data_IF_587170408793
#
_entry.id   IF_587170408793
#
_cell.length_a   1.000
_cell.length_b   1.000
_cell.length_c   1.000
_cell.angle_alpha   90.00
_cell.angle_beta   90.00
_cell.angle_gamma   90.00
#
_symmetry.space_group_name_H-M   'P 1'
#
loop_
_entity.id
_entity.type
_entity.pdbx_description
1 polymer ?
#
# COMPACT_ATOMS: atom_id res chain seq x y z
N UNK A 1 3.17 -9.23 26.95
CA UNK A 1 2.95 -8.19 26.89
C UNK A 1 1.63 -7.95 25.68
N UNK A 2 1.46 -8.98 24.69
CA UNK A 2 0.39 -8.92 23.83
C UNK A 2 -0.60 -9.88 24.62
N UNK A 3 -0.09 -10.85 24.74
CA UNK A 3 -1.78 -12.04 25.54
C UNK A 3 -2.60 -11.50 26.51
N UNK A 4 -1.81 -10.73 27.07
CA UNK A 4 -2.73 -10.02 28.40
C UNK A 4 -3.21 -9.11 28.11
N UNK A 5 -2.75 -7.71 27.22
CA UNK A 5 -3.67 -6.73 26.69
C UNK A 5 -5.01 -7.68 25.89
N UNK A 6 -4.78 -8.61 25.22
CA UNK A 6 -5.95 -8.90 24.75
C UNK A 6 -6.73 -10.19 25.56
N UNK A 7 -6.19 -10.31 26.72
CA UNK A 7 -7.18 -11.32 27.77
C UNK A 7 -7.61 -10.46 28.73
N UNK A 8 -7.41 -9.13 28.62
CA UNK A 8 -7.74 -8.17 29.92
C UNK A 8 -9.06 -7.23 29.14
N UNK A 9 -10.39 -7.15 29.85
CA UNK A 9 -11.46 -6.83 29.21
C UNK A 9 -11.56 -5.12 29.67
N UNK A 10 -10.73 -4.65 30.62
CA UNK A 10 -10.54 -3.07 30.94
C UNK A 10 -10.19 -2.81 29.46
N UNK A 11 -10.01 -2.98 28.57
CA UNK A 11 -9.11 -2.08 27.03
C UNK A 11 -9.54 -2.38 26.12
N UNK A 12 -10.44 -1.24 24.90
CA UNK A 12 -10.46 -1.82 23.76
C UNK A 12 -9.30 -1.66 22.81
N UNK A 13 -8.99 -3.32 21.97
CA UNK A 13 -7.85 -2.69 20.93
C UNK A 13 -8.16 -2.30 20.06
N UNK A 14 -7.85 -1.65 19.41
CA UNK A 14 -7.76 -1.44 17.68
C UNK A 14 -6.99 -1.71 16.98
N UNK A 15 -7.78 -2.79 16.02
CA UNK A 15 -6.91 -3.02 15.22
C UNK A 15 -6.96 -2.94 13.71
N UNK A 16 -5.88 -2.36 13.17
CA UNK A 16 -5.42 -1.46 11.91
C UNK A 16 -5.83 -2.44 10.58
N UNK A 17 -6.20 -3.51 10.98
CA UNK A 17 -7.13 -4.83 9.49
C UNK A 17 -7.58 -5.71 10.11
N UNK A 18 -9.11 -5.81 8.94
CA UNK A 18 -9.79 -7.51 9.66
C UNK A 18 -8.39 -8.44 10.13
N UNK A 19 -7.36 -8.75 9.78
CA UNK A 19 -6.66 -9.85 9.25
C UNK A 19 -6.05 -9.48 11.01
N UNK A 20 -5.91 -8.64 11.94
CA UNK A 20 -5.60 -8.35 12.65
C UNK A 20 -6.74 -8.54 13.64
N UNK A 21 -7.74 -8.49 13.08
CA UNK A 21 -9.25 -8.71 14.39
C UNK A 21 -9.32 -9.90 14.32
N UNK A 22 -9.29 -10.64 13.13
CA UNK A 22 -9.72 -12.33 13.11
C UNK A 22 -8.90 -13.13 14.06
N UNK A 23 -7.28 -12.12 13.73
CA UNK A 23 -5.92 -13.10 14.98
C UNK A 23 -5.98 -12.81 16.12
N UNK A 24 -6.62 -11.67 16.76
CA UNK A 24 -7.02 -11.10 17.82
C UNK A 24 -8.11 -12.40 18.35
N UNK A 25 -9.21 -12.17 17.76
CA UNK A 25 -10.59 -13.03 18.26
C UNK A 25 -9.95 -14.84 18.21
N UNK A 26 -9.38 -15.29 17.20
CA UNK A 26 -8.41 -16.63 17.38
C UNK A 26 -7.75 -16.42 18.75
N UNK A 27 -7.23 -15.76 18.65
CA UNK A 27 -6.56 -15.91 20.00
C UNK A 27 -6.90 -15.63 21.71
N UNK A 28 -8.53 -15.63 21.03
CA UNK A 28 -9.17 -15.38 22.55
C UNK A 28 -9.33 -13.87 22.77
N UNK A 29 -9.47 -12.80 22.35
CA UNK A 29 -9.59 -11.74 22.51
C UNK A 29 -11.37 -11.48 22.97
N UNK A 30 -11.72 -10.52 23.55
CA UNK A 30 -13.27 -10.03 23.87
C UNK A 30 -13.53 -9.37 22.52
N UNK A 31 -14.47 -10.45 21.87
CA UNK A 31 -15.06 -9.51 20.25
C UNK A 31 -15.36 -7.54 20.39
N UNK A 32 -16.46 -7.75 21.73
CA UNK A 32 -16.98 -6.72 21.53
C UNK A 32 -15.70 -5.51 22.32
N UNK A 33 -14.60 -5.78 22.44
CA UNK A 33 -13.45 -4.83 22.73
C UNK A 33 -13.10 -4.69 21.67
N UNK A 34 -12.80 -5.33 20.05
CA UNK A 34 -12.23 -5.38 19.34
C UNK A 34 -12.76 -4.33 18.07
N UNK A 35 -11.82 -3.40 17.50
CA UNK A 35 -12.29 -2.29 16.93
C UNK A 35 -11.39 -2.47 15.61
N UNK A 36 -12.32 -2.61 14.27
CA UNK A 36 -11.18 -2.48 12.98
C UNK A 36 -11.04 -0.72 13.06
N UNK A 37 -9.48 0.14 12.77
CA UNK A 37 -9.05 1.15 12.79
C UNK A 37 -8.21 1.25 11.97
N UNK A 38 -8.62 1.21 10.46
CA UNK A 38 -6.90 0.65 9.58
C UNK A 38 -6.45 2.18 9.50
N UNK A 39 -5.04 2.38 9.22
CA UNK A 39 -4.17 3.76 8.72
C UNK A 39 -5.10 4.44 7.37
N UNK A 40 -5.16 5.98 7.14
CA UNK A 40 -5.55 6.24 6.38
C UNK A 40 -4.45 7.20 5.75
N UNK A 41 -4.92 7.59 4.51
CA UNK A 41 -3.66 8.66 3.80
C UNK A 41 -4.52 10.23 3.92
N UNK A 42 -3.43 10.89 3.59
CA UNK A 42 -3.82 12.50 3.73
C UNK A 42 -4.02 13.05 2.40
N UNK A 43 -5.23 12.64 2.11
CA UNK A 43 -5.36 12.75 0.32
C UNK A 43 -5.10 14.44 -0.28
N UNK A 44 -5.33 15.01 0.91
CA UNK A 44 -5.16 16.64 0.12
C UNK A 44 -4.13 17.19 0.49
N UNK A 45 -2.81 16.96 0.76
CA UNK A 45 -1.40 16.71 0.60
C UNK A 45 -0.93 16.47 -0.50
N UNK A 46 -1.55 15.08 -1.32
CA UNK A 46 -0.55 14.33 -2.09
C UNK A 46 -1.74 15.60 -3.49
N UNK A 47 -0.53 16.19 -4.28
CA UNK A 47 -0.61 16.16 -5.23
C UNK A 47 -1.31 15.23 -6.35
N UNK A 48 -2.39 15.87 -7.65
CA UNK A 48 -3.33 14.92 -7.94
C UNK A 48 -2.38 15.68 -9.89
N UNK A 49 -2.18 14.92 -10.78
CA UNK A 49 -2.63 15.09 -12.27
C UNK A 49 -3.17 13.83 -12.82
N UNK A 50 -3.99 14.22 -13.94
CA UNK A 50 -4.59 13.77 -15.29
C UNK A 50 -3.45 13.40 -16.02
N UNK A 51 -2.49 13.75 -16.04
CA UNK A 51 -1.23 13.97 -17.10
C UNK A 51 0.05 14.23 -16.05
N UNK A 52 0.30 12.24 -15.96
CA UNK A 52 1.70 11.83 -15.19
C UNK A 52 2.67 12.32 -16.35
N UNK A 53 4.02 12.92 -15.44
CA UNK A 53 5.09 12.82 -16.36
C UNK A 53 6.14 11.69 -16.57
N UNK A 54 5.48 10.75 -15.99
CA UNK A 54 6.04 9.62 -16.10
C UNK A 54 4.95 7.78 -16.50
N UNK A 55 3.99 7.86 -17.52
CA UNK A 55 2.92 7.55 -18.30
C UNK A 55 3.49 5.90 -18.14
N UNK A 56 5.02 5.79 -18.32
CA UNK A 56 5.26 4.41 -18.90
C UNK A 56 6.03 3.92 -17.91
N UNK A 57 5.93 4.72 -16.40
CA UNK A 57 7.10 4.22 -15.15
C UNK A 57 5.94 3.92 -14.42
N UNK A 58 6.67 2.95 -13.35
CA UNK A 58 6.10 2.51 -12.37
C UNK A 58 6.89 2.75 -11.04
N UNK A 59 6.50 3.09 -10.01
CA UNK A 59 7.31 3.72 -9.07
C UNK A 59 6.90 2.30 -7.99
N UNK A 60 8.08 2.20 -7.12
CA UNK A 60 8.29 1.13 -6.26
C UNK A 60 8.49 1.76 -4.77
N UNK A 61 7.60 2.50 -3.77
CA UNK A 61 7.88 3.09 -2.69
C UNK A 61 7.88 2.03 -1.46
N UNK A 62 9.04 2.41 -0.87
CA UNK A 62 8.90 1.82 0.76
C UNK A 62 10.87 1.46 1.03
N UNK A 63 10.37 1.12 2.38
CA UNK A 63 12.38 0.81 2.54
C UNK A 63 12.60 -0.06 1.20
N UNK A 64 14.23 -0.31 1.21
CA UNK A 64 14.66 -1.47 0.38
C UNK A 64 15.25 -2.14 1.90
N UNK A 65 14.64 -3.38 1.45
CA UNK A 65 14.48 -4.07 2.48
C UNK A 65 14.46 -6.25 1.63
N UNK A 66 14.48 -7.05 2.08
CA UNK A 66 14.56 -8.62 1.49
C UNK A 66 12.98 -8.82 1.04
N UNK A 67 12.74 -8.54 2.64
CA UNK A 67 10.97 -9.28 2.59
C UNK A 67 10.01 -8.16 1.33
N UNK A 68 10.44 -7.02 1.12
CA UNK A 68 9.74 -5.91 -0.29
C UNK A 68 10.27 -6.93 -1.60
N UNK A 69 11.53 -7.78 -1.58
CA UNK A 69 11.64 -8.39 -3.01
C UNK A 69 12.09 -7.30 -4.14
N UNK A 70 12.65 -6.35 -3.50
CA UNK A 70 13.16 -4.95 -4.61
C UNK A 70 14.13 -5.47 -5.46
N UNK A 71 14.76 -6.43 -5.00
CA UNK A 71 16.11 -6.62 -5.78
C UNK A 71 15.82 -7.95 -7.12
N UNK A 72 14.98 -8.55 -6.95
CA UNK A 72 14.20 -8.95 -8.05
C UNK A 72 14.03 -8.16 -9.28
N UNK A 73 13.34 -7.32 -9.22
CA UNK A 73 12.58 -6.18 -9.96
C UNK A 73 13.23 -5.50 -10.45
N UNK A 74 14.93 -5.26 -10.15
CA UNK A 74 16.11 -4.22 -10.89
C UNK A 74 16.15 -4.55 -12.23
N UNK A 75 15.84 -5.29 -13.16
CA UNK A 75 15.76 -5.48 -14.36
C UNK A 75 15.12 -5.01 -15.48
N UNK A 76 13.59 -4.70 -14.87
CA UNK A 76 12.91 -4.18 -15.06
C UNK A 76 12.52 -2.76 -15.58
N UNK A 77 12.47 -2.34 -16.87
CA UNK A 77 12.76 -1.18 -17.13
C UNK A 77 11.73 -0.86 -17.13
N UNK A 78 11.29 0.68 -16.75
CA UNK A 78 10.53 1.30 -16.50
C UNK A 78 9.93 1.13 -14.33
N UNK A 79 10.77 0.49 -13.78
CA UNK A 79 10.62 0.97 -12.49
C UNK A 79 11.61 1.70 -11.89
N UNK A 80 10.91 2.30 -11.13
CA UNK A 80 12.09 3.36 -9.94
C UNK A 80 12.15 2.82 -8.76
N UNK A 81 13.02 2.95 -7.72
CA UNK A 81 12.58 2.15 -6.50
C UNK A 81 12.89 3.63 -5.47
N UNK A 82 12.37 3.91 -4.46
CA UNK A 82 12.35 4.80 -3.79
C UNK A 82 12.43 4.54 -2.13
N UNK A 83 13.29 4.48 -1.37
CA UNK A 83 13.01 4.44 -0.03
C UNK A 83 14.71 4.51 1.05
N UNK A 84 14.26 4.47 2.02
CA UNK A 84 15.48 4.23 2.81
C UNK A 84 16.21 2.51 2.71
N UNK A 85 17.55 2.54 2.35
CA UNK A 85 18.59 1.36 2.06
C UNK A 85 18.62 0.86 3.42
N UNK A 86 18.29 -0.27 3.35
CA UNK A 86 18.64 -1.22 4.73
C UNK A 86 18.91 -2.85 4.59
N UNK A 87 19.20 -3.17 2.99
CA UNK A 87 19.19 -4.45 2.35
C UNK A 87 20.93 -4.20 1.93
N UNK A 88 21.65 -5.24 2.78
CA UNK A 88 22.53 -4.89 2.35
C UNK A 88 23.17 -6.46 1.84
N UNK A 89 22.77 -6.91 0.67
CA UNK A 89 22.75 -8.31 0.50
C UNK A 89 22.29 -8.57 -0.59
N UNK A 90 21.37 -8.05 -1.65
CA UNK A 90 21.16 -8.44 -3.10
C UNK A 90 20.20 -7.15 -3.63
N UNK A 91 19.88 -6.36 -2.88
CA UNK A 91 19.94 -4.98 -3.50
C UNK A 91 21.18 -4.07 -3.92
N UNK A 92 20.97 -3.82 -5.39
CA UNK A 92 22.36 -3.10 -6.15
C UNK A 92 21.61 -1.56 -5.59
N UNK A 93 22.46 -0.89 -4.99
CA UNK A 93 21.82 0.94 -4.60
C UNK A 93 22.69 1.82 -5.74
N UNK A 94 23.47 1.42 -6.15
CA UNK A 94 24.53 1.70 -7.40
C UNK A 94 23.61 2.07 -8.81
N UNK A 95 22.87 1.48 -9.27
CA UNK A 95 21.93 1.28 -9.96
C UNK A 95 20.85 2.45 -10.02
N UNK A 96 20.87 3.33 -11.23
CA UNK A 96 20.30 3.88 -11.98
C UNK A 96 18.56 4.10 -11.33
N UNK A 97 17.84 3.17 -11.23
CA UNK A 97 16.69 2.46 -10.89
C UNK A 97 16.65 3.15 -9.31
N UNK A 98 17.74 2.86 -8.87
CA UNK A 98 17.33 3.79 -7.29
C UNK A 98 17.75 5.12 -7.06
N UNK A 99 16.61 5.77 -6.70
CA UNK A 99 16.49 7.02 -6.32
C UNK A 99 16.60 7.72 -4.83
N UNK A 100 17.35 7.06 -4.36
CA UNK A 100 17.28 7.04 -2.86
C UNK A 100 16.06 7.44 -2.16
N UNK A 101 16.30 7.74 -1.05
CA UNK A 101 14.85 8.01 -0.13
C UNK A 101 14.55 9.41 -0.59
N UNK A 102 13.52 9.71 -0.38
CA UNK A 102 12.58 10.66 -1.10
C UNK A 102 12.34 11.95 0.31
N UNK A 103 12.31 13.07 0.79
CA UNK A 103 11.46 13.07 1.82
C UNK A 103 10.42 13.48 1.49
N UNK A 104 9.66 13.56 3.03
CA UNK A 104 8.06 13.95 2.97
C UNK A 104 7.68 14.85 1.67
N UNK A 105 7.86 15.72 2.14
CA UNK A 105 7.30 17.12 0.66
C UNK A 105 7.46 16.56 -0.66
N UNK A 106 8.77 16.27 -0.80
CA UNK A 106 8.64 15.70 -2.29
C UNK A 106 8.15 14.69 -2.51
N UNK A 107 7.59 13.18 -1.90
CA UNK A 107 6.88 12.65 -1.74
C UNK A 107 5.64 12.86 -2.26
N UNK A 108 4.97 13.95 -1.36
CA UNK A 108 3.71 14.54 -1.59
C UNK A 108 3.64 15.15 -3.35
N UNK A 109 4.44 15.62 -3.69
CA UNK A 109 4.16 15.98 -5.30
C UNK A 109 4.76 15.10 -6.51
N UNK A 110 5.59 13.70 -6.19
CA UNK A 110 6.01 13.51 -7.37
C UNK A 110 5.38 12.16 -7.44
N UNK A 111 4.66 11.36 -6.44
CA UNK A 111 4.20 10.15 -6.75
C UNK A 111 3.08 9.89 -7.58
N UNK A 112 2.52 11.20 -7.72
CA UNK A 112 1.29 11.02 -8.98
C UNK A 112 2.28 11.38 -10.68
N UNK A 113 3.29 11.56 -10.27
CA UNK A 113 3.97 11.49 -11.84
C UNK A 113 4.31 10.06 -12.29
N UNK A 114 4.02 9.29 -11.69
CA UNK A 114 4.26 8.39 -12.19
C UNK A 114 2.79 7.50 -13.06
N UNK A 115 3.11 6.42 -13.91
CA UNK A 115 1.90 5.71 -14.50
C UNK A 115 1.32 4.76 -13.77
N UNK A 116 1.87 4.33 -12.51
CA UNK A 116 1.47 3.50 -11.40
C UNK A 116 2.27 2.96 -10.37
N UNK A 117 1.76 2.47 -9.43
CA UNK A 117 2.34 2.09 -8.52
C UNK A 117 2.54 0.13 -7.86
N UNK A 118 4.00 -0.07 -7.84
CA UNK A 118 4.03 -1.57 -7.78
C UNK A 118 4.19 -1.80 -5.71
N UNK A 119 4.17 -3.07 -4.90
CA UNK A 119 4.74 -3.58 -4.18
C UNK A 119 4.39 -4.81 -3.70
N UNK A 120 5.55 -6.00 -4.04
CA UNK A 120 5.35 -7.31 -3.98
C UNK A 120 5.80 -7.70 -2.75
N UNK A 121 5.49 -7.00 -1.84
CA UNK A 121 6.36 -7.43 -0.39
C UNK A 121 5.67 -8.84 0.38
N UNK A 122 6.00 -9.46 1.19
CA UNK A 122 5.76 -10.70 1.75
C UNK A 122 4.94 -10.34 3.15
N UNK A 123 4.42 -10.93 3.87
CA UNK A 123 3.63 -10.39 5.26
C UNK A 123 3.38 -9.27 5.96
N UNK A 124 2.70 -8.50 4.71
CA UNK A 124 2.21 -7.32 5.28
C UNK A 124 0.93 -7.67 6.17
N UNK A 125 0.38 -7.07 6.85
CA UNK A 125 -0.70 -6.96 8.06
C UNK A 125 -1.77 -5.81 7.40
N UNK A 126 -2.16 -6.50 6.47
CA UNK A 126 -3.41 -4.79 5.62
C UNK A 126 -3.04 -4.32 5.04
N UNK A 127 -3.40 -3.01 4.14
CA UNK A 127 -3.17 -2.72 2.78
C UNK A 127 -1.71 -1.41 3.40
N UNK A 128 -0.60 -1.86 2.82
CA UNK A 128 0.32 -0.49 3.43
C UNK A 128 0.35 0.48 2.95
N UNK A 129 0.43 1.48 3.88
CA UNK A 129 -0.05 2.65 3.66
C UNK A 129 0.80 3.48 2.51
N UNK A 130 1.80 3.15 1.86
CA UNK A 130 2.32 3.34 0.42
C UNK A 130 1.18 3.22 -0.62
N UNK A 131 0.61 2.28 -0.40
CA UNK A 131 -0.31 2.00 -1.85
C UNK A 131 -1.72 2.99 -1.74
N UNK A 132 -2.48 2.79 -0.13
CA UNK A 132 -3.38 3.81 0.12
C UNK A 132 -3.09 5.56 -0.19
N UNK A 133 -1.86 5.53 -0.29
CA UNK A 133 -1.16 6.81 -0.80
C UNK A 133 -1.20 7.06 -2.09
N UNK A 134 -0.48 5.93 -2.83
CA UNK A 134 -0.76 5.95 -4.30
C UNK A 134 -2.40 6.06 -4.53
N UNK A 135 -3.14 5.41 -4.05
CA UNK A 135 -4.47 5.38 -4.62
C UNK A 135 -5.06 6.71 -4.69
N UNK A 136 -4.91 7.62 -3.49
CA UNK A 136 -5.25 9.08 -3.13
C UNK A 136 -4.54 9.89 -3.87
N UNK A 137 -3.16 9.37 -4.80
CA UNK A 137 -2.22 10.10 -5.59
C UNK A 137 -2.79 9.71 -6.71
N UNK A 138 -4.03 9.01 -7.10
CA UNK A 138 -4.46 8.51 -8.61
C UNK A 138 -3.85 7.76 -9.31
N UNK A 139 -2.69 7.07 -9.02
CA UNK A 139 -2.12 5.76 -9.17
C UNK A 139 -3.18 4.36 -9.15
N UNK A 140 -3.02 3.65 -10.00
CA UNK A 140 -3.13 1.83 -9.84
C UNK A 140 -2.17 1.50 -9.53
N UNK A 141 -2.55 0.31 -9.15
CA UNK A 141 -1.86 -0.90 -8.05
C UNK A 141 -1.41 -2.12 -8.70
N UNK A 142 -0.34 -2.72 -8.48
CA UNK A 142 0.07 -4.21 -8.58
C UNK A 142 0.93 -4.64 -7.52
N UNK A 143 0.40 -5.02 -6.83
CA UNK A 143 0.47 -5.87 -5.22
C UNK A 143 0.46 -7.22 -5.50
N UNK A 144 1.47 -7.83 -4.15
CA UNK A 144 1.32 -8.92 -3.70
C UNK A 144 -0.18 -9.26 -3.00
N UNK A 145 -0.38 -10.42 -2.59
CA UNK A 145 -2.13 -10.50 -1.68
C UNK A 145 -2.04 -10.25 -0.43
N UNK A 146 -0.63 -10.30 0.34
CA UNK A 146 -0.27 -9.77 1.56
C UNK A 146 -0.61 -8.21 1.60
N UNK A 147 -0.26 -7.65 0.28
CA UNK A 147 -0.46 -5.92 0.52
C UNK A 147 -1.75 -5.59 -0.39
N UNK A 148 -2.65 -6.78 -0.41
CA UNK A 148 -3.98 -6.46 -1.20
C UNK A 148 -5.36 -6.44 -0.43
N UNK A 149 -4.90 -6.71 1.13
CA UNK A 149 -6.25 -7.06 1.52
C UNK A 149 -7.21 -6.33 2.41
N UNK A 150 -7.25 -5.29 1.91
CA UNK A 150 -8.11 -4.13 2.45
C UNK A 150 -8.71 -3.16 0.66
N UNK A 151 -8.33 -4.12 -0.12
CA UNK A 151 -8.34 -3.64 -1.65
C UNK A 151 -9.98 -4.13 -2.69
N UNK A 152 -10.44 -3.54 -2.94
CA UNK A 152 -11.48 -4.11 -4.24
C UNK A 152 -10.72 -4.43 -4.99
N UNK A 153 -10.07 -5.86 -5.09
CA UNK A 153 -9.46 -6.74 -6.11
C UNK A 153 -10.44 -6.77 -7.12
N UNK A 154 -11.61 -6.86 -7.28
CA UNK A 154 -12.65 -6.57 -8.39
C UNK A 154 -12.33 -5.49 -9.69
N UNK A 155 -11.90 -4.50 -8.99
CA UNK A 155 -11.23 -3.11 -10.02
C UNK A 155 -9.96 -3.48 -10.72
N UNK A 156 -10.30 -3.09 -11.77
CA UNK A 156 -9.11 -3.27 -12.80
C UNK A 156 -7.86 -2.34 -12.84
N UNK A 157 -7.99 -1.44 -12.01
CA UNK A 157 -6.29 -0.59 -11.85
C UNK A 157 -5.93 -1.87 -10.16
N UNK A 158 -6.59 -1.93 -9.77
CA UNK A 158 -6.09 -3.35 -8.40
C UNK A 158 -5.63 -4.24 -9.44
N UNK A 159 -4.05 -4.94 -9.67
CA UNK A 159 -3.59 -6.11 -10.01
C UNK A 159 -3.08 -6.97 -8.63
N UNK A 160 -3.55 -8.25 -8.62
CA UNK A 160 -2.99 -8.63 -7.66
C UNK A 160 -2.08 -9.91 -8.30
N UNK A 161 -0.57 -9.44 -8.07
CA UNK A 161 0.71 -10.69 -8.51
C UNK A 161 0.05 -12.18 -7.65
N UNK A 162 0.24 -13.38 -8.53
CA UNK A 162 0.12 -14.85 -7.46
C UNK A 162 0.91 -14.76 -6.89
N UNK A 163 1.05 -16.04 -5.63
CA UNK A 163 2.00 -16.29 -5.00
C UNK A 163 3.01 -17.17 -5.97
N UNK A 164 3.18 -18.06 -6.99
CA UNK A 164 3.73 -18.96 -7.67
C UNK A 164 4.10 -17.82 -9.34
N UNK A 165 3.62 -16.40 -9.14
CA UNK A 165 4.30 -15.85 -10.09
C UNK A 165 4.99 -14.63 -9.59
N UNK A 166 5.21 -14.29 -8.22
CA UNK A 166 6.52 -12.88 -8.13
C UNK A 166 7.51 -13.41 -8.35
N UNK A 167 8.12 -14.42 -8.98
CA UNK A 167 9.29 -14.68 -9.47
C UNK A 167 9.73 -14.67 -10.87
N UNK A 168 8.32 -14.82 -11.83
CA UNK A 168 8.29 -14.46 -13.31
C UNK A 168 8.21 -13.21 -13.75
N UNK A 169 9.85 -12.76 -13.39
CA UNK A 169 9.60 -11.46 -14.42
C UNK A 169 9.20 -11.02 -15.84
N UNK A 170 9.00 -11.92 -16.22
CA UNK A 170 8.54 -11.08 -17.68
C UNK A 170 7.26 -11.49 -17.27
N UNK A 171 6.07 -12.19 -16.62
CA UNK A 171 4.79 -11.60 -15.84
C UNK A 171 4.68 -10.82 -15.27
N UNK A 172 5.82 -10.73 -14.23
CA UNK A 172 5.43 -9.05 -13.36
C UNK A 172 5.58 -8.22 -14.86
N UNK A 173 6.61 -8.04 -15.14
CA UNK A 173 6.80 -6.67 -16.23
C UNK A 173 5.38 -6.82 -17.19
N UNK A 174 4.86 -7.71 -17.61
CA UNK A 174 3.55 -7.44 -18.17
C UNK A 174 2.27 -6.70 -17.72
N UNK A 175 2.43 -7.60 -16.74
CA UNK A 175 1.47 -6.81 -15.62
C UNK A 175 1.42 -5.67 -15.03
N UNK A 176 2.76 -5.09 -15.04
CA UNK A 176 2.76 -3.61 -14.64
C UNK A 176 2.43 -3.19 -15.91
N UNK A 177 2.82 -3.38 -17.12
CA UNK A 177 2.58 -2.27 -18.43
C UNK A 177 0.88 -2.71 -18.58
N UNK A 178 0.08 -3.49 -18.21
CA UNK A 178 -1.38 -3.87 -18.16
C UNK A 178 -1.83 -2.48 -17.63
N UNK A 179 -1.23 -3.03 -16.18
CA UNK A 179 -2.14 -1.59 -15.19
C UNK A 179 -1.62 -0.60 -15.13
N UNK A 180 -0.50 0.24 -16.06
CA UNK A 180 -0.12 1.05 -16.03
C UNK A 180 -1.11 2.10 -17.24
N UNK A 181 -1.15 0.87 -18.59
CA UNK A 181 -2.06 1.85 -19.13
C UNK A 181 -3.73 2.05 -18.68
N UNK A 182 -4.06 1.08 -17.85
CA UNK A 182 -5.43 1.12 -17.05
C UNK A 182 -5.25 2.20 -15.86
N UNK A 183 -4.34 2.57 -15.71
CA UNK A 183 -4.29 3.25 -14.65
C UNK A 183 -3.93 4.76 -15.10
N UNK A 184 -3.41 5.00 -15.97
CA UNK A 184 -3.19 6.30 -16.57
C UNK A 184 -4.52 6.82 -17.58
N UNK A 185 -5.65 6.30 -18.06
CA UNK A 185 -6.78 6.39 -18.19
C UNK A 185 -7.76 6.73 -17.34
N UNK A 186 -7.78 5.99 -15.66
CA UNK A 186 -8.18 6.20 -14.85
C UNK A 186 -7.86 7.02 -13.32
N UNK A 187 -7.23 7.75 -13.69
CA UNK A 187 -6.50 8.58 -12.58
C UNK A 187 -7.76 9.40 -11.84
N UNK A 188 -8.89 9.69 -12.40
CA UNK A 188 -10.04 10.46 -11.20
C UNK A 188 -10.63 9.21 -10.81
N UNK A 189 -10.97 8.48 -11.07
CA UNK A 189 -11.92 7.27 -10.65
C UNK A 189 -10.78 6.49 -9.70
N UNK A 190 -9.54 6.26 -9.80
CA UNK A 190 -8.63 5.67 -8.73
C UNK A 190 -8.38 6.66 -7.60
N UNK A 191 -8.28 8.39 -7.61
CA UNK A 191 -8.27 8.93 -6.34
C UNK A 191 -9.45 9.32 -6.18
N UNK A 192 -10.84 8.95 -6.51
CA UNK A 192 -11.79 8.78 -5.75
C UNK A 192 -12.55 7.61 -4.76
N UNK A 193 -11.64 6.41 -5.61
CA UNK A 193 -11.58 5.53 -5.11
C UNK A 193 -10.72 5.13 -3.31
N UNK A 194 -9.58 5.93 -3.72
CA UNK A 194 -8.39 6.06 -2.66
C UNK A 194 -9.33 7.09 -1.58
N UNK A 195 -9.66 8.21 -1.98
CA UNK A 195 -10.17 9.49 -1.01
C UNK A 195 -11.72 8.79 -0.18
N UNK A 196 -12.50 7.61 -1.12
CA UNK A 196 -13.83 7.19 -0.34
C UNK A 196 -13.22 5.94 0.43
N UNK A 197 -12.08 5.27 0.63
CA UNK A 197 -12.24 3.94 0.94
C UNK A 197 -11.21 4.43 2.15
N UNK A 198 -9.69 5.19 2.10
CA UNK A 198 -8.65 5.52 2.59
C UNK A 198 -8.57 6.70 2.92
N UNK A 199 -9.00 7.87 3.13
CA UNK A 199 -8.98 9.32 3.21
C UNK A 199 -8.90 9.17 5.04
N UNK A 200 -8.10 10.09 5.37
CA UNK A 200 -8.35 10.16 6.96
C UNK A 200 -9.75 10.83 7.53
N UNK A 201 -10.08 11.83 6.30
CA UNK A 201 -10.86 12.70 6.92
C UNK A 201 -12.59 11.60 6.90
N UNK A 202 -12.45 10.60 6.08
CA UNK A 202 -13.43 9.69 6.43
C UNK A 202 -13.31 8.90 7.50
N UNK A 203 -11.57 8.02 7.93
CA UNK A 203 -11.85 7.04 8.76
C UNK A 203 -11.72 8.11 9.98
N UNK A 204 -11.70 9.06 10.07
CA UNK A 204 -11.41 9.94 11.86
C UNK A 204 -12.92 10.16 12.05
N UNK A 205 -14.28 10.32 10.91
CA UNK A 205 -15.35 10.01 11.45
C UNK A 205 -16.00 8.53 12.20
N UNK A 206 -15.43 7.86 11.33
CA UNK A 206 -15.64 6.00 11.97
C UNK A 206 -14.91 5.89 13.07
N UNK A 207 -13.41 6.60 13.41
CA UNK A 207 -13.00 6.56 14.89
C UNK A 207 -13.79 6.91 15.82
N UNK A 208 -14.09 8.17 15.97
CA UNK A 208 -15.22 9.18 16.83
C UNK A 208 -16.11 8.18 17.23
N UNK A 209 -17.16 8.15 16.27
CA UNK A 209 -18.80 7.22 16.22
C UNK A 209 -18.18 5.89 17.15
N UNK A 210 -17.17 5.16 16.40
CA UNK A 210 -16.86 4.16 17.78
C UNK A 210 -16.20 4.50 18.59
N UNK A 211 -15.33 5.45 19.20
CA UNK A 211 -15.36 5.70 20.82
C UNK A 211 -16.25 6.36 21.35
N UNK A 212 -17.44 7.01 20.79
CA UNK A 212 -18.56 7.15 21.72
C UNK A 212 -19.02 5.94 21.60
N UNK A 213 -19.51 5.24 20.84
CA UNK A 213 -20.17 4.01 20.90
C UNK A 213 -19.70 3.04 22.40
N UNK A 214 -18.54 3.60 22.63
CA UNK A 214 -17.77 2.43 23.55
C UNK A 214 -18.34 2.84 24.91
N UNK A 215 -19.37 3.58 25.25
CA UNK A 215 -19.80 4.21 26.74
C UNK A 215 -20.72 3.09 27.42
#
# INVERSE_FOLDING_TARGET
MYKWLIENDKYYNFCISYKDYETYKRDGANVDKLLVCPNGAQHRDYHFTEKPLKPSWTLYLGRIEPRKRQYLYQDIYGVEFVGKYTDTTSFDRNRDCYLGQWEHEYKLQHVTDYGNMMLLSDGENGTPLVIKEALVAGLGVVVSKYAAHDLDTSLPFVTVIPDDKWEDIEYVQMKLIENRKISVTMRKEIRQYGIDNFSWQKLVKTYVENIEGMK
#
